data_IF_311730132287
#
_entry.id   IF_311730132287
#
_cell.length_a   1.000
_cell.length_b   1.000
_cell.length_c   1.000
_cell.angle_alpha   90.00
_cell.angle_beta   90.00
_cell.angle_gamma   90.00
#
_symmetry.space_group_name_H-M   'P 1'
#
loop_
_entity.id
_entity.type
_entity.pdbx_description
1 polymer ?
#
# COMPACT_ATOMS: atom_id res chain seq x y z
N UNK A 1 -6.10 13.88 10.54
CA UNK A 1 -4.81 12.68 10.98
C UNK A 1 -4.79 12.24 12.13
N UNK A 2 -4.89 10.91 12.84
CA UNK A 2 -4.21 10.81 14.22
C UNK A 2 -2.48 11.45 14.56
N UNK A 3 -2.87 11.19 15.59
CA UNK A 3 -1.82 11.72 16.69
C UNK A 3 -0.40 10.62 16.83
N UNK A 4 -0.68 9.77 16.12
CA UNK A 4 0.21 8.78 16.10
C UNK A 4 0.50 8.57 14.33
N UNK A 5 0.01 9.70 13.41
CA UNK A 5 0.45 9.72 12.03
C UNK A 5 -0.57 8.41 10.97
N UNK A 6 -1.56 8.16 11.97
CA UNK A 6 -3.07 7.19 11.39
C UNK A 6 -3.89 8.23 10.46
N UNK A 7 -4.09 7.71 9.15
CA UNK A 7 -5.02 8.45 8.40
C UNK A 7 -5.84 7.29 7.79
N UNK A 8 -7.10 7.88 7.18
CA UNK A 8 -7.65 7.09 6.30
C UNK A 8 -8.02 7.94 4.99
N UNK A 9 -8.20 7.11 3.69
CA UNK A 9 -8.53 7.17 2.50
C UNK A 9 -9.76 6.69 2.10
N UNK A 10 -10.47 8.39 1.70
CA UNK A 10 -12.05 8.13 0.94
C UNK A 10 -11.89 8.57 -0.24
N UNK A 11 -12.49 8.32 -1.29
CA UNK A 11 -12.92 9.05 -3.19
C UNK A 11 -14.07 9.54 -2.66
N UNK A 12 -13.99 10.67 -3.28
CA UNK A 12 -15.39 12.41 -3.71
C UNK A 12 -16.04 11.73 -4.89
N UNK A 13 -15.13 10.85 -5.61
CA UNK A 13 -15.63 11.00 -6.90
C UNK A 13 -15.51 8.95 -7.48
N UNK A 14 -15.88 8.30 -7.50
CA UNK A 14 -15.49 6.56 -8.08
C UNK A 14 -15.60 6.55 -9.76
N UNK A 15 -16.48 5.78 -10.13
CA UNK A 15 -16.66 5.65 -11.77
C UNK A 15 -17.48 6.44 -12.09
N UNK A 16 -17.44 7.52 -13.20
CA UNK A 16 -18.38 8.24 -13.20
C UNK A 16 -19.65 8.33 -14.00
N UNK A 17 -19.69 7.02 -14.07
CA UNK A 17 -21.15 6.05 -14.84
C UNK A 17 -21.48 5.61 -13.42
N UNK A 18 -21.26 5.14 -12.41
CA UNK A 18 -21.81 5.34 -11.10
C UNK A 18 -21.80 5.73 -10.25
N UNK A 19 -23.05 6.58 -9.80
CA UNK A 19 -23.16 7.43 -9.09
C UNK A 19 -22.70 6.99 -7.28
N UNK A 20 -23.34 5.72 -6.96
CA UNK A 20 -22.91 4.80 -5.76
C UNK A 20 -21.90 4.80 -5.04
N UNK A 21 -20.94 4.68 -6.11
CA UNK A 21 -19.67 4.17 -5.70
C UNK A 21 -18.65 5.65 -5.38
N UNK A 22 -19.59 6.61 -5.15
CA UNK A 22 -19.08 8.28 -4.65
C UNK A 22 -19.08 8.61 -3.25
N UNK A 23 -17.96 9.22 -2.86
CA UNK A 23 -18.24 9.19 -1.49
C UNK A 23 -17.96 8.18 -0.73
N UNK A 24 -16.76 6.85 -0.94
CA UNK A 24 -17.22 5.82 -0.60
C UNK A 24 -16.00 5.94 0.62
N UNK A 25 -15.93 5.31 1.68
CA UNK A 25 -14.10 4.87 2.19
C UNK A 25 -13.55 3.70 1.57
N UNK A 26 -12.52 4.01 1.69
CA UNK A 26 -11.63 2.81 0.88
C UNK A 26 -10.72 2.27 2.27
N UNK A 27 -10.39 3.21 3.46
CA UNK A 27 -9.69 2.36 4.75
C UNK A 27 -10.76 3.32 5.96
N UNK A 28 -10.78 2.13 6.53
CA UNK A 28 -12.10 2.81 7.72
C UNK A 28 -11.42 4.14 8.67
N UNK A 29 -12.51 4.21 8.77
CA UNK A 29 -12.52 6.19 9.33
C UNK A 29 -13.53 5.70 10.76
N UNK A 30 -12.69 6.19 12.00
CA UNK A 30 -13.57 6.22 13.38
C UNK A 30 -13.16 8.12 13.78
N UNK A 31 -14.37 8.32 14.61
CA UNK A 31 -14.13 9.89 15.20
C UNK A 31 -12.79 10.13 16.29
N UNK A 32 -12.91 8.69 16.98
CA UNK A 32 -11.77 8.86 17.64
C UNK A 32 -10.49 8.35 17.58
N UNK A 33 -9.86 7.57 16.61
CA UNK A 33 -8.72 7.38 15.97
C UNK A 33 -8.55 6.45 14.19
N UNK A 34 -8.11 7.23 13.76
CA UNK A 34 -7.70 6.42 12.14
C UNK A 34 -6.86 5.22 12.51
N UNK A 35 -7.13 3.92 11.94
CA UNK A 35 -6.90 2.37 12.49
C UNK A 35 -5.92 2.07 11.37
N UNK A 36 -5.46 3.26 10.10
CA UNK A 36 -4.90 3.02 9.58
C UNK A 36 -3.29 3.19 9.81
N UNK A 37 -2.10 2.42 10.10
CA UNK A 37 -1.10 3.13 10.84
C UNK A 37 0.00 1.94 10.09
N UNK A 38 1.54 3.09 10.23
CA UNK A 38 2.93 2.52 10.45
C UNK A 38 3.45 2.14 11.84
N UNK A 39 3.98 0.79 12.03
CA UNK A 39 4.71 0.43 12.74
C UNK A 39 6.35 0.45 12.19
N UNK A 40 7.41 0.65 12.87
CA UNK A 40 8.73 0.47 12.36
C UNK A 40 9.91 -0.66 13.32
N UNK A 41 10.11 -1.53 13.11
CA UNK A 41 11.75 -2.18 13.77
C UNK A 41 12.76 -1.39 13.67
N UNK A 42 13.10 -1.25 14.46
CA UNK A 42 14.39 -0.41 14.88
C UNK A 42 15.66 -1.82 15.53
N UNK A 43 16.65 -1.59 14.82
CA UNK A 43 17.59 -2.36 15.38
C UNK A 43 19.13 -1.65 15.77
N UNK A 44 19.37 -1.63 16.79
CA UNK A 44 20.46 -0.76 17.18
C UNK A 44 21.62 -1.30 17.81
N UNK A 45 22.70 -1.52 17.54
CA UNK A 45 23.44 -2.21 18.67
C UNK A 45 23.44 -3.64 19.11
N UNK A 46 22.47 -4.60 18.34
CA UNK A 46 22.13 -5.34 18.29
C UNK A 46 20.62 -5.98 19.38
N UNK A 47 20.35 -4.89 19.63
CA UNK A 47 19.20 -4.31 20.26
C UNK A 47 17.39 -4.17 19.30
N UNK A 48 16.67 -4.86 19.08
CA UNK A 48 15.71 -4.93 18.50
C UNK A 48 14.22 -4.18 19.36
N UNK A 49 13.50 -3.40 18.88
CA UNK A 49 12.34 -2.33 19.61
C UNK A 49 11.75 -2.61 18.50
N UNK A 50 10.18 -2.28 18.55
CA UNK A 50 9.29 -2.04 17.82
C UNK A 50 8.33 -0.64 18.29
N UNK A 51 8.13 -0.03 17.36
CA UNK A 51 7.74 1.35 17.75
C UNK A 51 6.56 1.55 16.38
N UNK A 52 5.55 2.11 17.33
CA UNK A 52 4.51 2.63 16.50
C UNK A 52 4.68 4.39 15.59
N UNK A 53 4.24 4.66 14.30
CA UNK A 53 4.99 5.99 13.73
C UNK A 53 4.46 6.92 15.14
N UNK A 54 5.41 7.64 15.86
CA UNK A 54 4.95 8.25 17.07
C UNK A 54 5.39 8.03 18.51
N UNK A 55 5.63 7.29 18.78
CA UNK A 55 5.81 6.26 20.15
C UNK A 55 6.30 4.81 20.54
N UNK A 56 6.05 4.58 21.39
CA UNK A 56 6.36 2.98 21.76
C UNK A 56 5.07 2.05 21.52
N UNK A 57 5.15 0.89 20.60
CA UNK A 57 4.46 0.28 20.08
C UNK A 57 3.29 -0.33 21.38
N UNK A 58 2.05 0.15 21.57
CA UNK A 58 0.98 -0.46 22.20
C UNK A 58 -0.36 -0.23 21.58
N UNK A 59 -1.38 -0.92 22.23
CA UNK A 59 -2.53 -0.48 21.83
C UNK A 59 -2.91 0.69 21.80
N UNK A 60 -3.12 1.38 23.58
CA UNK A 60 -2.73 2.76 23.34
C UNK A 60 -1.98 3.97 22.54
N UNK A 61 -0.66 3.55 22.01
CA UNK A 61 0.20 4.29 21.42
C UNK A 61 -0.43 4.38 19.89
N UNK A 62 -1.73 3.42 19.35
CA UNK A 62 -2.43 3.61 18.23
C UNK A 62 -3.20 4.45 18.79
N UNK A 63 -3.93 5.32 19.49
CA UNK A 63 -4.95 6.04 20.10
C UNK A 63 -3.80 7.43 20.07
N UNK A 64 -3.11 7.70 20.81
CA UNK A 64 -2.71 8.84 21.00
C UNK A 64 -0.73 8.78 20.71
N UNK A 65 -0.58 9.20 19.56
CA UNK A 65 1.01 9.20 19.13
C UNK A 65 1.75 10.70 19.42
N UNK A 66 2.32 10.85 19.14
CA UNK A 66 3.75 11.68 19.14
C UNK A 66 4.12 12.80 17.75
N UNK A 67 2.96 12.90 17.15
CA UNK A 67 3.45 13.45 15.93
C UNK A 67 3.16 14.90 15.48
N UNK A 68 4.03 15.74 14.80
CA UNK A 68 3.35 16.97 14.03
C UNK A 68 3.33 16.70 12.65
N UNK A 69 1.40 17.42 12.65
CA UNK A 69 0.94 17.05 11.19
C UNK A 69 1.20 18.25 10.64
N UNK A 70 1.51 18.18 9.35
CA UNK A 70 1.30 19.55 8.49
C UNK A 70 0.45 19.15 6.85
N UNK A 71 -0.15 20.27 6.35
CA UNK A 71 -0.37 20.43 5.10
C UNK A 71 0.05 21.55 4.06
N UNK A 72 0.83 20.84 2.92
CA UNK A 72 0.79 21.82 2.00
C UNK A 72 -0.01 21.63 0.47
N UNK A 73 0.47 21.76 -0.62
CA UNK A 73 -0.47 21.95 -1.57
C UNK A 73 -0.60 20.37 -2.72
N UNK A 74 0.93 19.86 -1.86
CA UNK A 74 0.90 18.66 -2.77
C UNK A 74 -0.11 17.39 -1.72
N UNK A 75 -0.03 17.79 -0.25
CA UNK A 75 -0.59 16.89 0.23
C UNK A 75 -0.62 17.18 2.30
N UNK A 76 -0.72 15.55 2.88
CA UNK A 76 -0.60 15.96 4.17
C UNK A 76 1.32 15.47 4.31
N UNK A 77 1.42 15.36 5.75
CA UNK A 77 2.82 15.26 6.06
C UNK A 77 2.81 15.27 7.59
N UNK A 78 3.24 13.97 8.25
CA UNK A 78 3.58 13.85 9.61
C UNK A 78 5.15 13.64 9.93
N UNK A 79 5.66 14.14 11.18
CA UNK A 79 6.93 14.11 11.59
C UNK A 79 6.84 13.61 12.74
N UNK A 80 7.91 12.68 12.71
CA UNK A 80 7.69 12.24 14.30
C UNK A 80 9.96 11.99 14.70
N UNK A 81 10.41 11.93 15.89
CA UNK A 81 11.53 11.91 15.96
C UNK A 81 11.80 10.61 16.99
N UNK A 82 12.85 10.14 16.76
CA UNK A 82 13.26 8.74 17.70
C UNK A 82 14.48 8.95 17.87
N UNK A 83 15.07 9.87 18.95
CA UNK A 83 16.49 9.93 19.07
C UNK A 83 17.18 11.06 17.81
N UNK A 84 18.21 10.34 17.31
CA UNK A 84 18.81 11.01 16.18
C UNK A 84 18.04 10.39 14.69
N UNK A 85 16.94 9.68 14.69
CA UNK A 85 16.23 9.46 13.03
C UNK A 85 15.13 10.38 13.55
N UNK A 86 15.03 10.72 12.36
CA UNK A 86 13.43 11.42 12.35
C UNK A 86 13.11 10.82 10.90
N UNK A 87 11.49 10.53 11.24
CA UNK A 87 10.61 10.10 10.25
C UNK A 87 9.81 10.97 9.63
N UNK A 88 9.58 10.82 8.67
CA UNK A 88 8.17 11.64 7.98
C UNK A 88 7.35 10.77 7.18
N UNK A 89 6.39 10.84 7.21
CA UNK A 89 4.74 10.50 6.80
C UNK A 89 4.71 11.25 5.63
N UNK A 90 4.33 11.14 4.09
CA UNK A 90 3.77 11.87 3.56
C UNK A 90 2.83 11.49 2.67
N UNK A 91 1.12 11.33 2.60
CA UNK A 91 0.75 11.33 2.10
C UNK A 91 0.07 12.03 0.80
N UNK A 92 0.51 11.68 -0.57
CA UNK A 92 0.16 13.10 -1.49
C UNK A 92 -0.72 12.34 -2.77
N UNK A 93 -1.35 13.12 -3.17
CA UNK A 93 -2.12 12.47 -4.75
C UNK A 93 -1.31 12.42 -5.26
N UNK A 94 -1.19 10.60 -6.22
CA UNK A 94 -0.62 10.82 -6.93
C UNK A 94 -1.15 11.11 -8.83
N UNK A 95 0.39 11.45 -9.05
CA UNK A 95 -0.22 12.00 -10.45
C UNK A 95 -0.43 11.01 -11.45
N UNK A 96 -1.55 10.58 -11.61
CA UNK A 96 -1.60 9.37 -12.71
C UNK A 96 -1.85 9.82 -13.90
N UNK A 97 -1.52 10.91 -14.46
CA UNK A 97 -2.02 11.36 -15.67
C UNK A 97 -3.15 11.99 -16.45
N UNK A 98 -4.20 10.99 -16.28
CA UNK A 98 -5.14 11.31 -15.99
C UNK A 98 -6.05 11.95 -14.91
N UNK A 99 -6.68 12.95 -15.06
CA UNK A 99 -7.14 13.71 -13.53
C UNK A 99 -8.49 12.92 -12.85
N UNK A 100 -8.53 11.58 -13.17
CA UNK A 100 -9.52 10.68 -13.07
C UNK A 100 -9.90 9.91 -12.00
N UNK A 101 -8.17 9.47 -11.34
CA UNK A 101 -8.52 7.99 -10.69
C UNK A 101 -7.35 8.35 -9.59
N UNK A 102 -8.01 8.87 -8.54
CA UNK A 102 -7.16 9.17 -7.12
C UNK A 102 -6.34 8.24 -6.56
N UNK A 103 -4.85 7.87 -6.87
CA UNK A 103 -4.34 7.08 -5.72
C UNK A 103 -3.51 8.33 -5.02
N UNK A 104 -3.04 7.84 -3.79
CA UNK A 104 -2.40 8.67 -2.56
C UNK A 104 -1.12 7.62 -2.44
N UNK A 105 -0.35 8.40 -2.86
CA UNK A 105 1.21 7.90 -2.32
C UNK A 105 1.35 8.02 -0.63
N UNK A 106 1.17 7.07 -0.29
CA UNK A 106 1.92 7.02 1.15
C UNK A 106 3.14 6.51 1.25
N UNK A 107 4.25 7.46 1.47
CA UNK A 107 5.46 7.57 1.67
C UNK A 107 6.27 7.72 3.35
N UNK A 108 7.31 6.90 3.10
CA UNK A 108 8.19 7.30 4.48
C UNK A 108 9.69 7.32 3.83
N UNK A 109 10.17 8.41 4.89
CA UNK A 109 11.51 8.85 4.64
C UNK A 109 12.26 8.73 6.38
N UNK A 110 13.11 8.27 6.04
CA UNK A 110 13.64 7.98 7.47
C UNK A 110 15.19 8.60 7.49
N UNK A 111 15.47 9.43 7.83
CA UNK A 111 16.32 10.06 8.00
C UNK A 111 17.60 9.55 9.53
N UNK A 112 18.76 9.89 9.16
CA UNK A 112 19.72 9.06 10.35
C UNK A 112 20.42 10.36 10.38
N UNK A 113 20.72 11.35 11.46
CA UNK A 113 21.34 12.18 11.94
C UNK A 113 22.65 11.73 13.16
N UNK A 114 22.37 10.18 13.55
CA UNK A 114 23.12 9.85 14.46
C UNK A 114 24.38 9.79 13.57
N UNK A 115 25.65 9.09 14.96
CA UNK A 115 27.07 8.82 14.24
C UNK A 115 27.15 6.93 13.94
N UNK A 116 25.92 6.41 13.89
CA UNK A 116 25.78 5.17 14.49
C UNK A 116 24.89 5.16 13.57
N UNK A 117 25.21 2.83 12.98
CA UNK A 117 24.59 2.89 11.13
C UNK A 117 23.28 2.03 12.03
N UNK A 118 21.96 2.13 11.74
CA UNK A 118 20.81 1.72 12.26
C UNK A 118 19.70 1.13 11.14
N UNK A 119 19.58 -0.52 11.39
CA UNK A 119 18.72 -1.13 10.81
C UNK A 119 17.33 -0.65 11.01
N UNK A 120 16.35 -0.43 9.78
CA UNK A 120 14.83 -0.18 9.93
C UNK A 120 14.11 -1.33 9.16
N UNK A 121 13.02 -1.56 10.06
CA UNK A 121 11.96 -2.58 8.72
C UNK A 121 10.79 -1.68 9.12
N UNK A 122 9.72 -1.57 8.18
CA UNK A 122 8.84 -0.49 8.09
C UNK A 122 7.44 -1.84 8.30
N UNK A 123 6.27 -1.48 8.45
CA UNK A 123 5.09 -2.59 8.39
C UNK A 123 4.19 -1.24 8.29
N UNK A 124 3.50 -1.47 7.15
CA UNK A 124 2.46 -0.82 6.77
C UNK A 124 0.75 -1.25 6.88
N UNK A 125 0.15 -0.62 8.07
CA UNK A 125 -1.34 -1.76 7.88
C UNK A 125 -2.44 -0.99 7.45
N UNK A 126 -2.73 -1.17 6.67
CA UNK A 126 -4.00 -0.68 5.92
C UNK A 126 -5.41 -1.28 6.38
N UNK A 127 -6.26 -1.19 7.20
CA UNK A 127 -7.37 -0.99 7.89
C UNK A 127 -8.82 -0.72 6.51
N UNK A 128 -8.71 -2.25 5.69
CA UNK A 128 -9.54 -1.87 4.60
C UNK A 128 -11.00 -2.00 4.66
N UNK A 129 -11.47 -0.40 4.69
CA UNK A 129 -13.05 -0.31 4.37
C UNK A 129 -13.73 -0.09 3.41
N UNK A 130 -14.20 -0.73 2.17
CA UNK A 130 -14.91 0.10 1.19
C UNK A 130 -16.11 -0.06 0.90
N UNK A 131 -16.69 1.08 0.88
CA UNK A 131 -18.30 1.55 0.75
C UNK A 131 -18.69 1.57 1.81
N UNK A 132 -19.32 0.69 2.40
CA UNK A 132 -20.19 0.65 3.54
C UNK A 132 -20.03 -0.71 4.33
N UNK A 133 -18.66 -0.90 4.01
CA UNK A 133 -18.48 -2.38 4.63
C UNK A 133 -17.08 -1.95 5.45
N UNK A 134 -17.24 -2.53 7.07
CA UNK A 134 -15.63 -2.74 7.76
C UNK A 134 -15.08 -4.02 7.02
N UNK A 135 -15.18 -5.04 6.47
CA UNK A 135 -13.81 -5.37 5.97
C UNK A 135 -14.10 -6.22 3.54
N UNK A 136 -13.33 -6.46 3.65
CA UNK A 136 -13.22 -6.78 2.38
C UNK A 136 -12.84 -8.08 1.94
N UNK A 137 -13.03 -8.47 0.78
CA UNK A 137 -12.30 -9.46 -0.05
C UNK A 137 -11.69 -9.02 -0.98
N UNK A 138 -10.19 -9.97 -1.01
CA UNK A 138 -8.98 -9.30 -1.48
C UNK A 138 -8.86 -10.14 -2.58
N UNK A 139 -7.98 -9.43 -3.91
CA UNK A 139 -8.23 -9.97 -4.91
C UNK A 139 -6.80 -10.27 -5.36
N UNK A 140 -6.01 -11.14 -5.74
CA UNK A 140 -4.74 -11.25 -6.02
C UNK A 140 -5.08 -11.51 -7.84
N UNK A 141 -4.55 -10.07 -8.85
CA UNK A 141 -4.92 -10.35 -10.00
C UNK A 141 -4.11 -11.57 -10.83
N UNK A 142 -4.65 -12.45 -11.23
CA UNK A 142 -3.81 -13.56 -11.90
C UNK A 142 -3.50 -13.51 -13.25
N UNK A 143 -2.90 -13.77 -13.98
CA UNK A 143 -2.15 -13.41 -15.44
C UNK A 143 -3.20 -14.96 -16.35
N UNK A 144 -3.95 -15.60 -15.33
CA UNK A 144 -4.68 -17.06 -16.19
C UNK A 144 -6.23 -16.79 -15.63
N UNK A 145 -7.01 -15.69 -16.03
CA UNK A 145 -8.37 -15.84 -15.61
C UNK A 145 -9.17 -16.00 -14.10
N UNK A 146 -8.36 -16.78 -13.96
CA UNK A 146 -9.01 -16.80 -12.14
C UNK A 146 -8.18 -15.98 -11.23
N UNK A 147 -8.58 -15.19 -10.62
CA UNK A 147 -8.70 -14.15 -10.01
C UNK A 147 -8.43 -15.30 -8.26
N UNK A 148 -7.42 -14.96 -7.20
CA UNK A 148 -7.07 -15.96 -6.03
C UNK A 148 -8.30 -14.94 -5.25
N UNK A 149 -9.49 -15.08 -4.45
CA UNK A 149 -9.84 -14.40 -3.48
C UNK A 149 -9.47 -14.93 -1.95
N UNK A 150 -8.98 -13.80 -1.78
CA UNK A 150 -8.38 -13.46 -0.07
C UNK A 150 -9.31 -12.99 0.91
N UNK A 151 -10.12 -13.84 1.88
CA UNK A 151 -11.10 -14.07 2.62
C UNK A 151 -10.18 -14.45 4.31
N UNK A 152 -9.66 -15.09 4.28
CA UNK A 152 -8.66 -16.04 5.45
C UNK A 152 -7.35 -15.56 5.70
N UNK A 153 -7.14 -15.40 6.53
CA UNK A 153 -6.00 -15.08 7.12
C UNK A 153 -4.58 -15.60 6.24
N UNK A 154 -3.92 -14.62 5.88
CA UNK A 154 -2.91 -15.41 5.03
C UNK A 154 -1.59 -14.95 5.30
N UNK A 155 -0.16 -15.18 4.73
CA UNK A 155 0.97 -14.30 4.37
C UNK A 155 1.52 -14.54 3.04
N UNK A 156 1.69 -13.89 2.05
CA UNK A 156 2.45 -13.63 0.89
C UNK A 156 4.09 -13.58 1.25
N UNK A 157 4.57 -14.13 0.37
CA UNK A 157 5.86 -14.11 0.75
C UNK A 157 6.37 -12.96 -0.49
N UNK A 158 7.83 -12.83 -0.07
CA UNK A 158 8.39 -11.90 -1.85
C UNK A 158 8.10 -12.31 -2.96
N UNK A 159 8.68 -13.64 -2.69
CA UNK A 159 8.48 -14.39 -4.61
C UNK A 159 6.73 -14.40 -5.31
N UNK A 160 5.89 -14.28 -4.54
CA UNK A 160 4.38 -14.43 -4.55
C UNK A 160 3.84 -12.81 -4.54
N UNK A 161 4.40 -12.07 -4.22
CA UNK A 161 3.79 -10.77 -4.34
C UNK A 161 3.21 -9.82 -5.54
N UNK A 162 2.01 -10.14 -6.12
CA UNK A 162 1.65 -9.24 -7.38
C UNK A 162 2.31 -7.64 -7.58
N UNK A 163 1.95 -7.28 -8.38
CA UNK A 163 2.27 -5.53 -8.85
C UNK A 163 1.06 -4.72 -8.25
N UNK A 164 -0.34 -5.10 -7.76
CA UNK A 164 -1.34 -4.76 -7.82
C UNK A 164 -1.84 -5.78 -6.62
N UNK A 165 -2.55 -5.15 -5.55
CA UNK A 165 -4.24 -6.04 -4.86
C UNK A 165 -5.12 -5.61 -5.43
N UNK A 166 -6.50 -5.91 -5.28
CA UNK A 166 -7.81 -5.34 -4.94
C UNK A 166 -8.75 -5.60 -4.11
N UNK A 167 -9.23 -4.90 -3.39
CA UNK A 167 -9.95 -5.25 -2.53
C UNK A 167 -12.08 -4.93 -2.84
N UNK A 168 -12.50 -5.46 -2.88
CA UNK A 168 -14.14 -4.79 -2.61
C UNK A 168 -15.61 -5.36 -1.78
N UNK A 169 -15.50 -4.50 -1.66
CA UNK A 169 -17.49 -4.59 -0.62
C UNK A 169 -18.11 -5.88 -1.07
N UNK A 170 -17.65 -6.10 -2.49
CA UNK A 170 -18.80 -7.73 -2.92
C UNK A 170 -17.86 -8.07 -4.21
N UNK A 171 -17.83 -9.20 -4.10
CA UNK A 171 -16.66 -10.36 -4.83
C UNK A 171 -18.17 -10.03 -6.24
N UNK A 172 -19.17 -10.51 -6.00
CA UNK A 172 -20.24 -10.76 -7.24
C UNK A 172 -20.55 -9.83 -7.89
N UNK A 173 -20.85 -8.18 -6.63
CA UNK A 173 -21.80 -7.13 -7.33
C UNK A 173 -20.90 -6.10 -6.70
N UNK A 174 -19.51 -5.82 -6.72
CA UNK A 174 -18.69 -4.56 -6.14
C UNK A 174 -19.32 -3.13 -6.34
N UNK A 175 -20.01 -2.48 -5.32
CA UNK A 175 -20.27 -1.31 -5.15
C UNK A 175 -18.93 0.08 -5.47
N UNK A 176 -17.99 -0.58 -5.04
CA UNK A 176 -16.56 0.34 -4.76
C UNK A 176 -15.44 -0.89 -5.15
N UNK A 177 -14.70 -0.45 -5.28
CA UNK A 177 -12.91 -0.90 -5.47
C UNK A 177 -11.87 -0.42 -5.33
N UNK A 178 -11.19 -0.85 -4.25
CA UNK A 178 -9.93 -0.47 -3.69
C UNK A 178 -8.97 -0.80 -4.41
N UNK A 179 -7.47 -0.30 -4.92
CA UNK A 179 -6.27 -0.85 -5.19
C UNK A 179 -5.01 -0.75 -4.92
N UNK A 180 -4.37 -1.56 -4.41
CA UNK A 180 -3.29 -1.14 -3.61
C UNK A 180 -2.13 -1.27 -4.81
N UNK A 181 -1.37 -0.73 -5.62
CA UNK A 181 0.17 -0.60 -5.79
C UNK A 181 1.55 -0.75 -5.48
N UNK A 182 1.64 -1.93 -5.49
CA UNK A 182 2.90 -2.26 -4.63
C UNK A 182 3.84 -1.39 -5.42
N UNK A 183 4.81 -0.69 -4.66
CA UNK A 183 6.22 0.07 -4.82
C UNK A 183 7.29 -0.43 -3.89
N UNK A 184 8.18 0.27 -4.17
CA UNK A 184 9.50 -0.53 -3.16
C UNK A 184 9.80 -1.77 -3.32
N UNK A 185 9.63 -2.34 -4.45
CA UNK A 185 9.22 -3.79 -4.36
C UNK A 185 10.59 -4.76 -4.03
N UNK A 186 11.60 -3.93 -4.44
CA UNK A 186 12.81 -4.67 -4.05
C UNK A 186 13.18 -4.76 -2.20
N UNK A 187 12.26 -3.99 -1.66
CA UNK A 187 12.56 -3.99 -0.03
C UNK A 187 11.40 -4.57 0.25
N UNK A 188 10.30 -4.85 -0.33
CA UNK A 188 8.88 -5.60 0.56
C UNK A 188 9.24 -7.14 0.44
N UNK A 189 9.14 -7.98 1.56
CA UNK A 189 9.42 -8.72 2.29
C UNK A 189 7.95 -9.98 2.31
N UNK A 190 7.20 -9.49 2.57
CA UNK A 190 6.10 -9.94 2.62
C UNK A 190 4.84 -9.23 3.12
N UNK A 191 3.65 -9.52 2.76
CA UNK A 191 2.18 -8.97 2.39
C UNK A 191 1.42 -10.06 3.63
N UNK A 192 0.63 -9.69 4.59
CA UNK A 192 -0.02 -10.25 5.33
C UNK A 192 -2.00 -9.70 5.34
N UNK A 193 -2.90 -10.57 5.48
CA UNK A 193 -4.24 -10.49 5.02
C UNK A 193 -4.72 -11.43 6.09
N UNK A 194 -5.17 -10.26 7.01
CA UNK A 194 -5.94 -10.96 8.50
C UNK A 194 -7.06 -9.71 8.43
N UNK A 195 -7.69 -10.21 9.67
CA UNK A 195 -8.62 -9.48 10.79
C UNK A 195 -7.93 -8.29 11.10
N UNK A 196 -8.45 -6.98 11.63
CA UNK A 196 -7.73 -5.66 11.76
C UNK A 196 -6.90 -6.46 12.91
N UNK A 197 -7.39 -6.50 13.81
CA UNK A 197 -7.37 -6.90 15.84
C UNK A 197 -6.01 -7.66 15.68
N UNK A 198 -6.22 -8.66 14.80
CA UNK A 198 -5.06 -9.94 15.05
C UNK A 198 -3.19 -9.08 14.59
N UNK A 199 -3.78 -7.90 13.26
CA UNK A 199 -2.81 -7.27 13.20
C UNK A 199 -1.94 -6.67 13.96
N UNK A 200 -3.34 -5.85 14.44
CA UNK A 200 -2.98 -4.51 15.73
C UNK A 200 -2.94 -5.37 16.92
N UNK A 201 -3.44 -6.84 17.26
CA UNK A 201 -2.54 -6.97 18.58
C UNK A 201 -0.71 -6.66 18.55
N UNK A 202 -0.20 -7.02 17.29
CA UNK A 202 1.48 -7.03 17.19
C UNK A 202 2.33 -6.01 16.84
N UNK A 203 3.20 -5.46 17.43
CA UNK A 203 3.79 -4.64 17.37
C UNK A 203 4.56 -4.39 15.49
N UNK A 204 4.81 -6.22 14.97
CA UNK A 204 5.77 -6.03 14.03
C UNK A 204 5.65 -7.64 13.31
N UNK A 205 5.77 -8.91 14.38
CA UNK A 205 5.56 -10.06 14.13
C UNK A 205 4.02 -10.12 13.52
N UNK A 206 4.12 -11.08 13.08
CA UNK A 206 2.10 -12.13 12.80
C UNK A 206 2.42 -13.05 11.90
N UNK A 207 1.96 -14.11 12.32
CA UNK A 207 1.55 -15.37 12.66
C UNK A 207 -0.37 -15.47 11.81
N UNK A 208 -0.65 -16.20 10.99
CA UNK A 208 -1.97 -16.30 10.28
C UNK A 208 -2.24 -17.48 11.29
N UNK A 209 -3.67 -17.45 11.16
CA UNK A 209 -4.75 -18.70 11.92
C UNK A 209 -5.38 -18.55 10.74
N UNK A 210 -5.15 -19.51 9.33
CA UNK A 210 -5.39 -19.89 8.45
C UNK A 210 -6.90 -20.22 8.28
N UNK A 211 -7.46 -20.63 9.25
CA UNK A 211 -8.79 -21.05 9.72
C UNK A 211 -9.53 -20.14 10.10
N UNK A 212 -9.17 -19.14 10.28
CA UNK A 212 -10.53 -17.39 10.51
C UNK A 212 -10.42 -16.92 9.34
N UNK A 213 -11.73 -16.87 8.96
CA UNK A 213 -12.54 -15.83 7.68
C UNK A 213 -12.51 -14.54 8.32
N UNK A 214 -11.86 -13.55 7.55
CA UNK A 214 -12.15 -12.59 8.71
C UNK A 214 -12.75 -11.50 7.95
N UNK A 215 -13.69 -12.15 6.63
CA UNK A 215 -14.75 -11.87 6.13
C UNK A 215 -15.88 -12.30 6.50
N UNK A 216 -16.80 -12.95 7.94
CA UNK A 216 -17.53 -13.33 8.20
C UNK A 216 -17.88 -12.95 9.74
N UNK A 217 -18.67 -12.76 9.70
CA UNK A 217 -19.66 -11.91 11.22
C UNK A 217 -19.53 -13.56 11.71
N UNK A 218 -19.50 -13.06 13.13
CA UNK A 218 -19.37 -14.35 14.00
C UNK A 218 -18.59 -15.27 13.68
N UNK A 219 -17.67 -14.78 13.59
CA UNK A 219 -16.19 -15.85 13.57
C UNK A 219 -16.04 -16.05 14.94
N UNK A 220 -15.50 -17.04 15.63
CA UNK A 220 -15.31 -17.72 16.76
C UNK A 220 -14.18 -16.66 17.65
N UNK A 221 -13.27 -16.01 17.04
CA UNK A 221 -12.51 -15.48 17.72
C UNK A 221 -12.36 -13.58 18.09
N UNK A 222 -13.39 -13.28 16.77
CA UNK A 222 -13.79 -11.77 17.35
C UNK A 222 -15.25 -11.23 17.35
N UNK A 223 -16.24 -12.11 16.64
CA UNK A 223 -17.32 -11.94 16.41
C UNK A 223 -17.94 -10.98 15.41
N UNK A 224 -16.83 -10.03 14.56
CA UNK A 224 -17.12 -9.33 13.96
C UNK A 224 -16.23 -9.63 12.72
N UNK A 225 -16.87 -9.47 11.37
CA UNK A 225 -16.01 -9.38 10.49
C UNK A 225 -14.85 -7.87 9.74
N UNK A 226 -13.77 -7.91 9.83
CA UNK A 226 -13.53 -7.03 9.85
C UNK A 226 -12.08 -7.31 9.05
N UNK A 227 -11.76 -6.57 8.20
CA UNK A 227 -10.43 -6.65 7.09
C UNK A 227 -9.07 -5.93 7.51
N UNK A 228 -7.80 -6.57 7.36
CA UNK A 228 -6.57 -5.31 7.21
C UNK A 228 -5.39 -5.77 6.37
N UNK A 229 -4.83 -5.26 5.79
CA UNK A 229 -3.87 -5.52 4.65
C UNK A 229 -2.57 -5.05 5.30
N UNK A 230 -0.63 -5.72 5.46
CA UNK A 230 0.10 -5.76 6.01
C UNK A 230 1.10 -5.40 5.04
N UNK A 231 1.79 -4.58 5.13
CA UNK A 231 2.63 -4.35 4.03
C UNK A 231 4.66 -4.40 4.80
N UNK A 232 5.55 -5.00 4.53
CA UNK A 232 6.39 -5.46 5.53
C UNK A 232 7.74 -5.01 4.72
N UNK A 233 8.39 -4.16 4.59
CA UNK A 233 9.34 -3.36 4.14
C UNK A 233 10.86 -3.61 4.89
N UNK A 234 12.05 -3.71 4.66
CA UNK A 234 13.08 -4.01 4.99
C UNK A 234 13.96 -2.81 4.30
N UNK A 235 13.76 -1.30 5.11
CA UNK A 235 14.82 -0.44 4.37
C UNK A 235 16.49 -0.77 4.69
N UNK A 236 16.82 -1.67 5.18
CA UNK A 236 18.14 -2.35 5.21
C UNK A 236 18.73 -2.05 6.58
N UNK A 237 20.05 -1.22 6.49
CA UNK A 237 21.37 -0.45 7.04
C UNK A 237 20.92 0.85 6.90
N UNK A 238 20.20 1.68 7.26
CA UNK A 238 20.70 3.31 7.49
C UNK A 238 21.38 3.98 7.88
N UNK A 239 22.74 4.50 6.69
CA UNK A 239 24.07 4.47 7.28
C UNK A 239 24.24 5.98 8.23
N UNK A 240 25.17 6.56 8.83
CA UNK A 240 24.86 8.01 9.61
C UNK A 240 24.85 9.13 8.44
N UNK A 241 23.93 9.62 8.99
CA UNK A 241 23.96 10.98 7.67
C UNK A 241 23.14 10.66 6.39
N UNK A 242 22.72 9.20 6.42
CA UNK A 242 21.75 8.57 5.16
C UNK A 242 20.53 8.76 5.46
N UNK A 243 19.51 7.91 4.40
CA UNK A 243 17.80 8.17 4.41
C UNK A 243 17.36 7.09 3.81
N UNK A 244 16.23 6.22 4.41
CA UNK A 244 16.02 5.34 3.73
C UNK A 244 14.31 5.78 3.25
N UNK A 245 14.17 5.50 2.30
CA UNK A 245 12.54 5.79 1.41
C UNK A 245 11.80 4.66 1.07
N UNK A 246 10.95 4.60 1.75
CA UNK A 246 9.39 2.97 0.73
C UNK A 246 8.24 3.81 0.80
N UNK A 247 7.87 3.39 -0.37
CA UNK A 247 6.12 3.83 -0.17
C UNK A 247 5.37 2.63 -0.95
N UNK A 248 4.28 3.05 -1.11
CA UNK A 248 3.10 2.15 -1.65
C UNK A 248 1.96 3.57 -2.07
N UNK A 249 1.36 2.87 -2.98
CA UNK A 249 -0.11 3.79 -3.33
C UNK A 249 -1.45 2.37 -3.16
N UNK A 250 -2.30 3.71 -2.49
CA UNK A 250 -3.85 3.23 -2.44
C UNK A 250 -5.03 4.30 -2.95
N UNK A 251 -5.79 3.70 -3.06
CA UNK A 251 -6.57 4.67 -3.83
C UNK A 251 -7.71 4.05 -4.99
N UNK A 252 -8.56 4.50 -5.08
CA UNK A 252 -10.14 4.01 -6.42
C UNK A 252 -9.20 3.20 -7.66
N UNK A 253 -9.50 2.12 -7.83
CA UNK A 253 -9.66 1.16 -8.70
C UNK A 253 -10.80 1.54 -9.19
N UNK A 254 -10.46 2.29 -11.16
CA UNK A 254 -11.41 2.36 -12.21
C UNK A 254 -11.22 1.04 -13.15
N UNK A 255 -11.99 0.30 -13.26
CA UNK A 255 -11.92 -0.29 -14.66
C UNK A 255 -12.66 -0.01 -15.60
N UNK A 256 -12.80 1.58 -16.08
CA UNK A 256 -12.59 2.19 -17.04
C UNK A 256 -11.63 1.60 -18.05
N UNK A 257 -12.19 0.76 -19.32
CA UNK A 257 -11.71 0.79 -20.43
C UNK A 257 -12.17 2.38 -20.89
N UNK A 258 -11.07 3.29 -20.82
CA UNK A 258 -11.04 4.42 -21.48
C UNK A 258 -11.42 4.27 -23.23
N UNK A 259 -12.55 4.15 -23.11
CA UNK A 259 -12.90 4.07 -25.41
C UNK A 259 -12.25 5.08 -25.71
N UNK A 260 -10.71 5.11 -25.89
CA UNK A 260 -9.83 6.01 -26.47
C UNK A 260 -10.41 5.57 -27.74
N UNK A 261 -11.47 6.33 -28.10
CA UNK A 261 -11.51 6.20 -29.59
C UNK A 261 -10.06 6.97 -30.66
N UNK A 262 -9.13 7.45 -30.04
CA UNK A 262 -7.60 7.70 -30.53
C UNK A 262 -6.36 6.76 -30.37
N UNK A 263 -5.83 6.54 -31.21
CA UNK A 263 -4.78 5.51 -31.58
C UNK A 263 -3.73 5.88 -30.02
N UNK A 264 -4.00 5.60 -28.85
CA UNK A 264 -3.57 5.85 -27.40
C UNK A 264 -3.35 4.98 -26.84
N UNK A 265 -2.27 4.26 -25.97
CA UNK A 265 -2.10 3.10 -25.74
C UNK A 265 -2.43 3.10 -24.70
N UNK A 266 -3.45 2.24 -24.08
CA UNK A 266 -4.01 2.12 -22.96
C UNK A 266 -2.90 1.51 -21.91
N UNK A 267 -1.96 1.72 -20.88
CA UNK A 267 -1.28 1.44 -19.63
C UNK A 267 -1.81 0.30 -18.83
N UNK A 268 -2.30 -1.00 -19.44
CA UNK A 268 -2.82 -1.65 -18.24
C UNK A 268 -1.56 -2.07 -17.52
N UNK A 269 -1.50 -1.55 -16.19
CA UNK A 269 0.26 -1.82 -15.80
C UNK A 269 -0.20 -3.05 -15.03
N UNK A 270 -0.67 -3.96 -15.41
CA UNK A 270 -0.56 -5.69 -14.53
C UNK A 270 0.77 -6.51 -14.88
N UNK A 271 1.48 -5.80 -15.02
CA UNK A 271 2.72 -6.43 -14.91
C UNK A 271 4.04 -5.11 -15.32
N UNK A 272 4.73 -4.86 -14.68
CA UNK A 272 6.16 -3.99 -14.64
C UNK A 272 7.47 -5.60 -14.65
N UNK A 273 7.34 -6.48 -14.66
CA UNK A 273 8.17 -7.20 -14.93
C UNK A 273 8.94 -7.34 -15.79
N UNK A 274 7.97 -6.87 -16.87
CA UNK A 274 8.93 -6.46 -18.58
C UNK A 274 9.14 -5.12 -19.11
N UNK A 275 9.28 -4.50 -18.15
CA UNK A 275 10.06 -3.06 -18.81
C UNK A 275 11.60 -3.82 -18.71
N UNK A 276 12.60 -2.71 -19.53
CA UNK A 276 14.39 -2.56 -19.55
C UNK A 276 14.28 -1.36 -20.21
N UNK A 277 15.38 -1.34 -20.09
CA UNK A 277 15.89 0.13 -20.00
C UNK A 277 16.26 -0.20 -21.82
N UNK A 278 16.11 0.33 -22.45
CA UNK A 278 17.00 0.63 -24.25
C UNK A 278 18.12 0.54 -23.95
N UNK A 279 18.88 0.19 -25.03
CA UNK A 279 20.63 -0.17 -24.85
C UNK A 279 21.32 1.37 -24.60
N UNK A 280 20.53 2.31 -24.84
CA UNK A 280 20.96 3.80 -24.87
C UNK A 280 20.61 4.60 -23.18
N UNK A 281 19.27 3.58 -22.53
CA UNK A 281 19.47 3.98 -21.35
C UNK A 281 18.06 5.18 -20.95
N UNK A 282 17.61 5.63 -22.41
CA UNK A 282 16.24 6.37 -22.62
C UNK A 282 15.03 6.19 -22.51
N UNK A 283 14.88 4.68 -22.52
CA UNK A 283 13.66 4.72 -23.05
C UNK A 283 13.27 3.01 -22.11
N UNK A 284 11.99 2.61 -21.45
CA UNK A 284 11.66 1.87 -21.16
C UNK A 284 10.71 1.05 -22.21
N UNK A 285 11.77 -0.11 -22.24
CA UNK A 285 11.10 -0.94 -23.62
C UNK A 285 10.18 -2.43 -23.07
N UNK A 286 9.52 -2.73 -23.74
CA UNK A 286 8.64 -4.02 -23.28
C UNK A 286 9.59 -5.24 -23.80
N UNK A 287 9.67 -6.23 -23.30
CA UNK A 287 10.33 -7.14 -23.10
C UNK A 287 9.56 -8.29 -24.48
N UNK A 288 8.08 -8.37 -24.08
CA UNK A 288 7.01 -9.02 -25.15
C UNK A 288 7.07 -8.82 -26.24
N UNK A 289 7.52 -7.55 -26.62
CA UNK A 289 7.76 -7.33 -27.74
C UNK A 289 8.91 -7.48 -29.05
N UNK A 290 9.50 -8.11 -28.35
CA UNK A 290 10.92 -8.97 -29.13
C UNK A 290 9.86 -9.36 -30.44
N UNK A 291 11.52 -9.55 -31.50
CA UNK A 291 11.24 -10.58 -32.56
C UNK A 291 12.34 -11.43 -31.99
N UNK A 292 11.92 -12.86 -32.93
CA UNK A 292 13.11 -14.33 -32.48
C UNK A 292 14.37 -14.16 -32.41
N UNK A 293 15.27 -12.95 -33.04
CA UNK A 293 15.91 -12.36 -33.62
C UNK A 293 16.58 -11.55 -32.30
N UNK A 294 16.08 -11.21 -31.45
CA UNK A 294 16.25 -9.90 -30.37
C UNK A 294 15.75 -8.69 -30.48
N UNK A 295 15.53 -8.41 -31.50
CA UNK A 295 15.44 -6.96 -32.08
C UNK A 295 13.61 -6.24 -31.09
N UNK A 296 13.50 -5.39 -31.13
CA UNK A 296 12.31 -5.09 -30.80
C UNK A 296 10.95 -4.77 -32.07
N UNK A 297 9.82 -5.05 -31.70
CA UNK A 297 8.97 -4.97 -32.79
C UNK A 297 8.74 -3.18 -32.70
N UNK A 298 8.78 -2.77 -34.08
CA UNK A 298 8.23 -1.57 -34.29
C UNK A 298 7.07 -0.34 -33.62
N UNK A 299 6.06 -1.51 -33.30
CA UNK A 299 4.76 -1.32 -32.95
C UNK A 299 4.93 -1.78 -30.90
N UNK A 300 6.16 -1.90 -30.32
CA UNK A 300 6.22 -2.16 -29.10
C UNK A 300 6.69 -0.91 -28.29
N UNK A 301 7.27 -0.14 -29.26
CA UNK A 301 7.88 0.74 -28.31
C UNK A 301 7.27 2.32 -27.58
N UNK A 302 7.61 2.38 -26.24
CA UNK A 302 6.77 2.77 -25.89
C UNK A 302 7.78 3.86 -25.14
N UNK A 303 7.55 5.14 -25.58
CA UNK A 303 8.48 6.46 -25.26
C UNK A 303 7.75 6.61 -23.37
N UNK A 304 8.01 6.90 -22.70
CA UNK A 304 7.68 7.22 -21.18
C UNK A 304 9.10 8.40 -21.29
N UNK A 305 8.37 9.68 -21.42
CA UNK A 305 8.57 10.99 -21.12
C UNK A 305 8.53 11.29 -19.43
N UNK A 306 9.64 10.79 -18.61
CA UNK A 306 9.84 11.27 -17.39
C UNK A 306 10.02 12.49 -17.21
#
# INVERSE_FOLDING_TARGET
SGKNGGFYISNVEGDKTIKSDNNKDLLYHSDDYDTSFTSFRITRNGETKDYIFGGDYSFEGIKSGGVTVSQDAKGLSAKWSLGELEFTQRLELANTGSNEHGMVMINYDVQNYGSEDVKVEARMLLDSAVGDQDFVYYEIPNTSYDSDIIKRECVLDAANIPTAFYAYDDIYSPTATASTVVSSKGMLKKVAFAHWNSLAATGFDFAPDETLDFTSDGNDQYGTADSAMAMYYDLGTIQSGKEGIVNTYYGVFSNEKTDLETDQVTFNMTSPSVLDLSADGKNYVSTCNRNTDGTFKEDGIIDIQA
#
